data_IF_575604349618
#
_entry.id   IF_575604349618
#
_cell.length_a   1.000
_cell.length_b   1.000
_cell.length_c   1.000
_cell.angle_alpha   90.00
_cell.angle_beta   90.00
_cell.angle_gamma   90.00
#
_symmetry.space_group_name_H-M   'P 1'
#
loop_
_entity.id
_entity.type
_entity.pdbx_description
1 polymer ?
#
# COMPACT_ATOMS: atom_id res chain seq x y z
N UNK A 1 16.54 -2.83 -18.65
CA UNK A 1 17.66 -1.98 -17.14
C UNK A 1 16.91 -1.27 -16.38
N UNK A 2 16.47 -0.25 -16.89
CA UNK A 2 15.93 0.14 -15.14
C UNK A 2 14.57 -0.14 -14.67
N UNK A 3 13.85 -1.00 -15.53
CA UNK A 3 12.92 -2.19 -14.82
C UNK A 3 13.37 -2.85 -14.01
N UNK A 4 14.44 -3.67 -14.55
CA UNK A 4 15.47 -4.31 -13.49
C UNK A 4 16.14 -3.68 -12.35
N UNK A 5 16.13 -2.59 -12.59
CA UNK A 5 17.02 -2.04 -11.98
C UNK A 5 15.95 -1.36 -10.17
N UNK A 6 14.38 -1.06 -10.95
CA UNK A 6 13.15 -1.18 -9.91
C UNK A 6 12.56 -2.22 -9.31
N UNK A 7 12.74 -3.48 -10.42
CA UNK A 7 12.16 -4.21 -9.75
C UNK A 7 10.85 -4.23 -9.89
N UNK A 8 10.11 -5.95 -9.59
CA UNK A 8 9.13 -6.06 -10.34
C UNK A 8 8.16 -5.49 -8.84
N UNK A 9 8.16 -5.04 -7.83
CA UNK A 9 7.52 -4.91 -6.93
C UNK A 9 7.72 -2.78 -6.84
N UNK A 10 8.55 -2.33 -7.15
CA UNK A 10 7.94 -0.98 -7.12
C UNK A 10 7.71 -0.14 -8.58
N UNK A 11 7.96 -1.38 -9.81
CA UNK A 11 7.21 -1.43 -10.84
C UNK A 11 5.65 -1.43 -10.96
N UNK A 12 4.83 -2.25 -10.38
CA UNK A 12 3.77 -2.75 -9.71
C UNK A 12 3.32 -1.89 -8.75
N UNK A 13 3.84 -1.14 -7.57
CA UNK A 13 3.41 -0.18 -6.87
C UNK A 13 2.37 1.09 -7.17
N UNK A 14 1.54 0.86 -5.87
CA UNK A 14 0.11 1.60 -6.11
C UNK A 14 0.83 3.28 -5.26
N UNK A 15 0.00 4.24 -6.47
CA UNK A 15 0.32 5.59 -6.13
C UNK A 15 -0.88 6.16 -5.16
N UNK A 16 -1.06 6.75 -4.02
CA UNK A 16 -1.93 7.60 -3.64
C UNK A 16 -1.59 9.02 -3.45
N UNK A 17 -2.00 10.07 -4.10
CA UNK A 17 -1.79 11.16 -3.50
C UNK A 17 -2.20 11.33 -2.10
N UNK A 18 -2.94 10.97 -1.01
CA UNK A 18 -3.44 11.34 -0.14
C UNK A 18 -3.05 10.26 1.40
N UNK A 19 -2.75 10.32 2.20
CA UNK A 19 -2.79 9.19 3.17
C UNK A 19 -4.53 8.43 3.03
N UNK A 20 -5.57 9.16 3.08
CA UNK A 20 -6.18 8.43 3.28
C UNK A 20 -7.06 7.69 1.46
N UNK A 21 -6.18 7.73 1.02
CA UNK A 21 -6.29 6.96 -0.40
C UNK A 21 -5.35 5.72 0.36
N UNK A 22 -4.32 5.63 0.64
CA UNK A 22 -3.67 4.65 1.22
C UNK A 22 -4.44 3.61 2.40
N UNK A 23 -4.67 4.28 3.52
CA UNK A 23 -5.89 3.96 4.18
C UNK A 23 -7.43 2.94 3.69
N UNK A 24 -7.74 3.38 2.07
CA UNK A 24 -8.85 2.66 1.77
C UNK A 24 -8.41 1.63 0.55
N UNK A 25 -6.91 1.42 0.84
CA UNK A 25 -6.57 0.21 -0.21
C UNK A 25 -6.18 -0.52 0.69
N UNK A 26 -6.55 -0.70 2.05
CA UNK A 26 -6.39 -2.10 3.10
C UNK A 26 -7.00 -1.47 4.56
N UNK A 27 -7.94 -2.42 4.65
CA UNK A 27 -8.66 -2.60 6.25
C UNK A 27 -8.71 -3.63 7.10
N UNK A 28 -8.33 -3.19 8.09
CA UNK A 28 -8.17 -3.94 9.14
C UNK A 28 -9.32 -4.05 10.27
N UNK A 29 -9.53 -5.72 10.53
CA UNK A 29 -10.50 -6.11 11.52
C UNK A 29 -10.29 -5.56 12.95
N UNK A 30 -11.07 -5.52 14.24
CA UNK A 30 -10.65 -5.31 15.42
C UNK A 30 -9.73 -6.39 15.92
N UNK A 31 -9.36 -7.49 14.83
CA UNK A 31 -8.10 -8.69 15.40
C UNK A 31 -7.06 -7.97 14.51
N UNK A 32 -6.62 -6.62 14.43
CA UNK A 32 -5.79 -6.59 13.44
C UNK A 32 -5.53 -7.54 12.18
N UNK A 33 -6.82 -8.26 11.80
CA UNK A 33 -6.67 -9.51 10.51
C UNK A 33 -6.72 -8.12 9.53
N UNK A 34 -6.60 -8.57 7.85
CA UNK A 34 -6.61 -7.59 6.72
C UNK A 34 -8.39 -8.37 6.59
N UNK A 35 -8.87 -7.38 6.09
CA UNK A 35 -10.06 -7.95 5.82
C UNK A 35 -10.45 -7.64 4.18
N UNK A 36 -10.88 -9.21 4.00
CA UNK A 36 -10.54 -9.56 2.22
C UNK A 36 -11.56 -8.96 1.68
N UNK A 37 -12.94 -8.49 2.18
CA UNK A 37 -13.97 -8.01 1.47
C UNK A 37 -13.82 -6.62 1.08
N UNK A 38 -13.04 -5.70 1.65
CA UNK A 38 -12.75 -4.33 1.60
C UNK A 38 -11.80 -3.61 0.71
N UNK A 39 -11.17 -2.47 0.45
CA UNK A 39 -10.53 -1.92 -0.10
C UNK A 39 -10.35 -2.55 -1.19
N UNK A 40 -8.91 -2.55 -1.88
CA UNK A 40 -8.61 -3.69 -3.05
C UNK A 40 -8.73 -4.91 -3.04
N UNK A 41 -9.00 -5.66 -1.93
CA UNK A 41 -8.88 -7.38 -2.00
C UNK A 41 -10.28 -7.55 -2.46
N UNK A 42 -11.74 -5.93 -1.85
CA UNK A 42 -12.78 -6.17 -2.02
C UNK A 42 -12.73 -6.32 -3.66
N UNK A 43 -12.56 -5.50 -4.56
CA UNK A 43 -12.73 -5.16 -5.88
C UNK A 43 -12.06 -6.05 -6.49
N UNK A 44 -11.06 -6.75 -5.98
CA UNK A 44 -10.24 -7.94 -6.83
C UNK A 44 -10.85 -8.85 -6.48
N UNK A 45 -11.71 -9.51 -5.68
CA UNK A 45 -12.84 -10.76 -5.37
C UNK A 45 -14.11 -10.27 -6.35
N UNK A 46 -14.38 -9.27 -6.81
CA UNK A 46 -16.08 -9.21 -6.84
C UNK A 46 -15.55 -9.25 -8.59
N UNK A 47 -14.15 -8.83 -9.14
CA UNK A 47 -13.16 -9.21 -10.63
C UNK A 47 -13.20 -10.21 -10.96
N UNK A 48 -13.17 -11.05 -9.91
CA UNK A 48 -12.77 -12.56 -10.28
C UNK A 48 -11.10 -12.41 -10.51
N UNK A 49 -10.48 -11.62 -9.94
CA UNK A 49 -8.98 -11.10 -9.77
C UNK A 49 -8.44 -11.39 -8.13
N UNK A 50 -8.82 -12.44 -7.50
CA UNK A 50 -8.56 -11.62 -6.33
C UNK A 50 -6.83 -11.55 -5.98
N UNK A 51 -6.69 -10.26 -5.11
CA UNK A 51 -5.40 -9.29 -5.28
C UNK A 51 -5.18 -10.54 -4.14
N UNK A 52 -3.67 -11.13 -3.86
CA UNK A 52 -3.35 -11.86 -2.81
C UNK A 52 -1.33 -11.80 -3.07
N UNK A 53 -1.45 -11.48 -1.61
CA UNK A 53 0.17 -11.20 -1.21
C UNK A 53 0.58 -9.59 -0.86
N UNK A 54 1.69 -9.26 -0.76
CA UNK A 54 1.68 -7.87 -0.69
C UNK A 54 2.16 -7.44 -1.86
N UNK A 55 1.57 -5.87 -1.32
CA UNK A 55 1.61 -4.75 -2.15
C UNK A 55 2.12 -3.86 -2.22
N UNK A 56 3.03 -2.72 -3.05
CA UNK A 56 3.69 -1.70 -2.25
C UNK A 56 2.91 -0.29 -2.41
N UNK A 57 2.85 0.43 -1.59
CA UNK A 57 1.78 1.46 -1.65
C UNK A 57 2.71 2.76 -1.34
N UNK A 58 2.45 3.78 -1.94
CA UNK A 58 3.22 5.16 -1.93
C UNK A 58 2.34 6.14 -1.66
N UNK A 59 2.75 7.11 -1.02
CA UNK A 59 1.51 8.43 -0.67
C UNK A 59 2.52 9.57 -1.22
N UNK A 60 1.90 10.53 -2.03
CA UNK A 60 2.36 11.54 -2.45
C UNK A 60 2.87 12.28 -1.24
N UNK A 61 1.77 12.51 -0.26
CA UNK A 61 1.84 13.81 0.89
C UNK A 61 3.28 13.27 1.93
N UNK A 62 3.50 11.54 1.82
CA UNK A 62 4.62 11.42 2.56
C UNK A 62 5.81 11.43 2.09
N UNK A 63 6.05 11.89 0.50
CA UNK A 63 7.33 12.38 -0.06
C UNK A 63 7.55 13.58 0.34
N UNK A 64 8.18 13.75 0.76
CA UNK A 64 9.16 14.68 1.24
C UNK A 64 9.63 15.24 0.08
N UNK A 65 9.28 16.38 -0.50
CA UNK A 65 9.68 17.34 -1.92
C UNK A 65 11.53 17.22 -2.22
N UNK A 66 12.15 17.13 -1.71
CA UNK A 66 14.11 17.69 -1.28
C UNK A 66 14.75 16.33 -1.11
N UNK A 67 14.13 14.82 -0.46
CA UNK A 67 15.18 14.13 -0.02
C UNK A 67 14.68 12.69 0.09
N UNK A 68 14.79 12.16 -1.33
CA UNK A 68 15.04 10.57 -1.23
C UNK A 68 15.91 9.99 -0.18
N UNK A 69 14.66 9.94 1.18
CA UNK A 69 15.33 8.96 2.20
C UNK A 69 14.11 7.67 2.17
N UNK A 70 14.20 6.52 1.14
CA UNK A 70 13.82 5.44 1.20
C UNK A 70 12.96 5.14 2.56
N UNK A 71 11.99 5.15 2.91
CA UNK A 71 11.36 4.62 3.83
C UNK A 71 10.33 3.43 3.57
N UNK A 72 10.89 2.40 3.21
CA UNK A 72 10.56 1.44 2.62
C UNK A 72 9.76 0.54 3.99
N UNK A 73 8.15 0.63 4.30
CA UNK A 73 7.39 -0.26 4.88
C UNK A 73 7.21 -0.01 6.30
N UNK A 74 8.25 0.63 7.33
CA UNK A 74 8.04 0.56 8.72
C UNK A 74 7.04 1.52 9.30
N UNK A 75 6.40 2.31 8.24
CA UNK A 75 5.67 3.33 8.90
C UNK A 75 4.03 3.20 8.30
N UNK A 76 3.70 1.85 7.98
CA UNK A 76 2.09 1.67 7.71
C UNK A 76 1.87 0.78 8.94
N UNK A 77 2.72 0.24 10.03
CA UNK A 77 2.15 0.34 11.80
C UNK A 77 1.69 1.42 11.98
N UNK A 78 0.57 1.76 12.29
CA UNK A 78 0.15 2.75 12.82
C UNK A 78 0.56 3.18 13.79
N UNK A 79 1.08 4.63 13.90
CA UNK A 79 1.77 5.67 15.05
C UNK A 79 0.55 5.76 16.47
N UNK A 80 -0.09 4.74 16.11
CA UNK A 80 -1.49 4.70 16.85
C UNK A 80 -1.83 3.43 17.68
N UNK A 81 -1.07 2.71 17.81
CA UNK A 81 -1.00 1.46 18.71
C UNK A 81 0.07 2.16 19.94
N UNK A 82 -0.56 2.97 20.62
CA UNK A 82 -0.16 3.09 22.02
C UNK A 82 -1.04 2.05 22.82
#
# INVERSE_FOLDING_TARGET
>A
LFSEYLGSENMLAIVCKTYEGIKALESYDTEAKINIVSGIHGVGTITGKPVSGRFLAICLEDLRQEQIHCFSFLSFFPKNLV
#
